data_IF_657106173097
#
_entry.id   IF_657106173097
#
_cell.length_a   1.000
_cell.length_b   1.000
_cell.length_c   1.000
_cell.angle_alpha   90.00
_cell.angle_beta   90.00
_cell.angle_gamma   90.00
#
_symmetry.space_group_name_H-M   'P 1'
#
loop_
_entity.id
_entity.type
_entity.pdbx_description
1 polymer ?
#
# COMPACT_ATOMS: atom_id res chain seq x y z
N UNK A 1 -9.97 4.93 24.13
CA UNK A 1 -8.22 5.60 23.76
C UNK A 1 -8.28 3.92 22.42
N UNK A 2 -8.05 4.17 21.42
CA UNK A 2 -7.81 2.66 20.69
C UNK A 2 -6.32 3.38 20.06
N UNK A 3 -5.51 2.25 20.48
CA UNK A 3 -4.55 1.85 20.61
C UNK A 3 -4.23 0.92 18.51
N UNK A 4 -4.44 1.86 17.82
CA UNK A 4 -3.48 1.73 16.48
C UNK A 4 -2.67 1.86 16.36
N UNK A 5 -1.98 1.41 16.64
CA UNK A 5 -0.47 0.99 16.55
C UNK A 5 -0.09 0.30 15.24
N UNK A 6 -0.99 0.29 14.28
CA UNK A 6 -0.95 -0.39 12.66
C UNK A 6 -0.96 0.66 11.72
N UNK A 7 -0.57 1.88 12.09
CA UNK A 7 -0.78 2.59 10.96
C UNK A 7 1.16 2.81 10.00
N UNK A 8 0.81 2.72 8.35
CA UNK A 8 2.22 2.49 8.15
C UNK A 8 1.71 3.68 6.78
N UNK A 9 3.30 3.89 6.36
CA UNK A 9 3.69 4.89 5.66
C UNK A 9 3.90 4.26 4.53
N UNK A 10 3.56 4.68 3.47
CA UNK A 10 4.24 3.90 2.14
C UNK A 10 4.67 5.46 1.03
N UNK A 11 5.47 4.92 0.03
CA UNK A 11 6.44 5.76 -0.33
C UNK A 11 6.17 4.91 -2.09
N UNK A 12 5.96 5.46 -2.52
CA UNK A 12 5.80 5.43 -3.94
C UNK A 12 7.13 5.80 -5.08
N UNK A 13 8.06 4.49 -4.80
CA UNK A 13 9.29 5.40 -5.85
C UNK A 13 9.25 5.63 -7.07
N UNK A 14 8.24 5.43 -8.04
CA UNK A 14 8.06 5.63 -9.36
C UNK A 14 7.60 7.10 -9.69
N UNK A 15 6.64 7.81 -8.93
CA UNK A 15 5.59 9.34 -9.37
C UNK A 15 6.07 9.77 -7.97
N UNK A 16 6.96 9.79 -7.11
CA UNK A 16 7.44 10.18 -5.93
C UNK A 16 6.11 10.35 -5.05
N UNK A 17 5.28 9.49 -5.30
CA UNK A 17 3.73 9.65 -4.37
C UNK A 17 3.84 9.33 -2.93
N UNK A 18 3.65 9.92 -2.06
CA UNK A 18 3.70 8.99 -0.56
C UNK A 18 2.41 9.15 0.79
N UNK A 19 1.91 8.50 0.85
CA UNK A 19 1.37 8.44 1.66
C UNK A 19 1.30 8.00 3.26
N UNK A 20 1.13 9.39 4.28
CA UNK A 20 1.89 8.84 5.85
C UNK A 20 0.56 8.75 6.57
N UNK A 21 0.87 8.11 7.63
CA UNK A 21 0.07 7.46 9.08
C UNK A 21 -1.23 7.14 8.50
N UNK A 22 -1.33 6.01 7.24
CA UNK A 22 -2.67 5.43 6.64
C UNK A 22 -2.31 3.86 7.58
N UNK A 23 -3.97 3.86 7.55
CA UNK A 23 -4.24 2.40 8.56
C UNK A 23 -4.18 1.66 7.58
N UNK A 24 -3.35 0.38 8.23
CA UNK A 24 -2.77 -1.04 7.00
C UNK A 24 -3.70 -1.59 6.43
N UNK A 25 -5.11 -1.02 6.69
CA UNK A 25 -6.54 -1.65 6.55
C UNK A 25 -7.06 -0.70 4.91
N UNK A 26 -6.53 0.30 5.52
CA UNK A 26 -6.80 1.69 3.94
C UNK A 26 -5.86 1.33 2.96
N UNK A 27 -4.55 0.73 3.32
CA UNK A 27 -3.48 0.77 2.07
C UNK A 27 -3.94 0.62 0.77
N UNK A 28 -4.77 -0.45 0.65
CA UNK A 28 -4.94 -1.10 -0.87
C UNK A 28 -5.94 0.07 -1.33
N UNK A 29 -6.82 0.85 -0.46
CA UNK A 29 -7.43 2.22 -1.08
C UNK A 29 -6.65 3.00 -1.49
N UNK A 30 -5.67 3.19 -0.45
CA UNK A 30 -5.11 4.81 -0.77
C UNK A 30 -3.95 4.68 -1.97
N UNK A 31 -3.87 3.53 -2.28
CA UNK A 31 -2.79 3.27 -3.15
C UNK A 31 -3.33 2.72 -4.73
N UNK A 32 -4.71 2.51 -4.36
CA UNK A 32 -5.61 2.30 -5.72
C UNK A 32 -5.74 3.19 -6.65
N UNK A 33 -6.22 4.55 -6.56
CA UNK A 33 -6.07 6.03 -7.33
C UNK A 33 -4.79 6.09 -8.11
N UNK A 34 -3.20 5.20 -7.32
CA UNK A 34 -2.24 5.50 -7.93
C UNK A 34 -1.93 4.73 -9.17
N UNK A 35 -2.17 3.84 -9.15
CA UNK A 35 -2.41 2.84 -10.31
C UNK A 35 -4.18 2.98 -11.01
N UNK A 36 -4.88 3.71 -10.32
CA UNK A 36 -5.87 3.69 -11.32
C UNK A 36 -6.25 3.95 -13.10
N UNK A 37 -4.62 4.41 -13.50
CA UNK A 37 -4.17 4.48 -15.24
C UNK A 37 -4.12 2.88 -15.73
N UNK A 38 -3.36 2.63 -15.13
CA UNK A 38 -3.03 1.11 -15.59
C UNK A 38 -4.34 0.26 -15.11
N UNK A 39 -4.57 -0.07 -16.38
CA UNK A 39 -5.75 -1.34 -16.64
C UNK A 39 -4.61 -2.53 -16.59
N UNK A 40 -4.15 -2.75 -15.87
CA UNK A 40 -3.63 -4.32 -15.52
C UNK A 40 -4.17 -5.14 -14.24
N UNK A 41 -4.89 -6.25 -14.73
CA UNK A 41 -5.34 -7.12 -13.33
C UNK A 41 -4.02 -7.83 -12.64
N UNK A 42 -3.13 -7.87 -13.17
CA UNK A 42 -1.74 -8.09 -11.96
C UNK A 42 -1.52 -6.72 -10.49
N UNK A 43 -1.83 -5.59 -11.48
CA UNK A 43 -1.93 -4.56 -10.32
C UNK A 43 -2.96 -4.44 -9.60
N UNK A 44 -4.42 -4.60 -10.28
CA UNK A 44 -5.46 -4.85 -9.44
C UNK A 44 -5.36 -5.87 -8.19
N UNK A 45 -4.88 -7.35 -8.78
CA UNK A 45 -4.65 -8.30 -7.50
C UNK A 45 -3.21 -7.87 -6.97
N UNK A 46 -2.13 -7.08 -6.96
CA UNK A 46 -1.40 -6.72 -6.11
C UNK A 46 -1.81 -5.62 -5.09
N UNK A 47 -2.64 -4.91 -5.59
CA UNK A 47 -3.42 -3.72 -4.42
C UNK A 47 -3.97 -4.88 -3.13
N UNK A 48 -5.25 -5.63 -3.66
CA UNK A 48 -6.01 -6.67 -2.78
C UNK A 48 -5.18 -7.67 -2.20
N UNK A 49 -3.65 -7.89 -2.61
CA UNK A 49 -2.52 -8.99 -1.51
C UNK A 49 -2.38 -7.69 -0.88
N UNK A 50 -2.25 -6.40 -1.05
CA UNK A 50 -1.90 -5.56 0.03
C UNK A 50 -2.54 -5.59 1.31
N UNK A 51 -3.54 -5.99 1.55
CA UNK A 51 -4.22 -6.56 2.71
C UNK A 51 -4.06 -6.87 3.57
N UNK A 52 -3.90 -8.12 2.88
CA UNK A 52 -2.79 -9.29 3.58
C UNK A 52 -1.42 -9.14 4.23
N UNK A 53 -1.17 -9.67 5.13
CA UNK A 53 -0.11 -8.94 6.16
C UNK A 53 0.93 -9.87 5.69
N UNK A 54 0.54 -11.04 4.96
CA UNK A 54 2.00 -12.19 4.81
C UNK A 54 2.29 -11.60 3.08
N UNK A 55 1.77 -11.29 2.06
CA UNK A 55 1.81 -10.50 0.87
C UNK A 55 1.84 -9.31 0.47
N UNK A 56 2.15 -8.51 1.55
CA UNK A 56 1.94 -7.13 1.43
C UNK A 56 3.56 -6.51 1.13
N UNK A 57 4.46 -7.29 1.82
CA UNK A 57 5.73 -6.59 1.09
C UNK A 57 5.99 -7.19 -0.09
N UNK A 58 5.78 -8.28 -0.23
CA UNK A 58 5.73 -8.94 -1.84
C UNK A 58 4.93 -7.87 -2.74
N UNK A 59 3.67 -7.73 -2.58
CA UNK A 59 2.59 -6.78 -3.25
C UNK A 59 3.21 -5.11 -3.72
N UNK A 60 3.79 -4.93 -2.35
CA UNK A 60 4.24 -3.49 -2.33
C UNK A 60 5.42 -3.19 -3.18
N UNK A 61 6.74 -4.72 -3.33
CA UNK A 61 7.90 -4.58 -3.58
C UNK A 61 7.21 -4.66 -5.39
N UNK A 62 6.42 -5.43 -5.62
CA UNK A 62 5.84 -5.81 -6.95
C UNK A 62 5.42 -4.25 -7.56
N UNK A 63 4.62 -3.83 -6.89
CA UNK A 63 3.91 -2.13 -7.18
C UNK A 63 4.73 -1.16 -7.44
N UNK A 64 6.09 -1.42 -6.90
CA UNK A 64 7.21 -0.22 -6.66
C UNK A 64 7.02 0.27 -5.60
N UNK A 65 5.97 0.03 -4.94
CA UNK A 65 5.80 0.89 -3.30
C UNK A 65 6.64 -0.04 -1.92
N UNK A 66 6.96 1.30 -1.02
CA UNK A 66 8.03 1.35 0.06
C UNK A 66 6.77 1.37 0.99
N UNK A 67 6.35 0.27 1.76
CA UNK A 67 5.62 0.27 3.09
C UNK A 67 6.62 0.03 4.22
N UNK A 68 6.90 1.01 5.15
CA UNK A 68 7.30 1.64 6.18
C UNK A 68 6.06 1.55 7.17
N UNK A 69 6.13 0.43 8.35
CA UNK A 69 5.19 0.73 9.64
C UNK A 69 5.32 1.79 10.38
N UNK A 70 4.76 2.54 11.17
CA UNK A 70 5.18 3.67 12.01
C UNK A 70 4.67 2.87 13.04
N UNK A 71 5.65 2.72 13.98
CA UNK A 71 5.97 2.04 15.62
C UNK A 71 5.73 2.91 16.28
#
# INVERSE_FOLDING_TARGET
>A
MNTNTRTVSVHDTLFGRQANNLDVEQLSAAVKPWFSDMSDSAIAKAIEELKVPELRNRAARYLGLKVIPVA
#
